data_IF_139249168581
#
_entry.id   IF_139249168581
#
_cell.length_a   1.000
_cell.length_b   1.000
_cell.length_c   1.000
_cell.angle_alpha   90.00
_cell.angle_beta   90.00
_cell.angle_gamma   90.00
#
_symmetry.space_group_name_H-M   'P 1'
#
loop_
_entity.id
_entity.type
_entity.pdbx_description
1 polymer ?
#
# COMPACT_ATOMS: atom_id res chain seq x y z
N UNK A 1 39.36 -30.23 -30.45
CA UNK A 1 38.66 -28.85 -29.57
C UNK A 1 37.01 -29.45 -28.82
N UNK A 2 37.03 -28.71 -27.51
CA UNK A 2 35.83 -29.18 -26.92
C UNK A 2 35.37 -27.54 -27.27
N UNK A 3 34.04 -27.78 -27.62
CA UNK A 3 33.66 -25.87 -27.27
C UNK A 3 33.24 -25.42 -26.33
N UNK A 4 33.58 -24.25 -25.83
CA UNK A 4 32.98 -23.65 -24.49
C UNK A 4 31.85 -24.29 -24.14
N UNK A 5 31.09 -24.09 -23.10
CA UNK A 5 30.20 -24.59 -22.45
C UNK A 5 29.40 -22.81 -22.95
N UNK A 6 28.48 -22.65 -23.11
CA UNK A 6 27.66 -21.07 -23.29
C UNK A 6 27.19 -21.16 -21.93
N UNK A 7 27.87 -19.79 -21.41
CA UNK A 7 26.85 -19.22 -19.93
C UNK A 7 25.83 -19.10 -20.73
N UNK A 8 24.94 -19.78 -19.86
CA UNK A 8 23.46 -19.63 -19.73
C UNK A 8 23.81 -18.48 -19.14
N UNK A 9 23.37 -17.21 -19.76
CA UNK A 9 23.45 -15.51 -19.02
C UNK A 9 21.47 -16.08 -18.19
N UNK A 10 21.63 -16.52 -16.94
CA UNK A 10 20.84 -16.76 -16.03
C UNK A 10 20.44 -15.07 -16.00
N UNK A 11 19.10 -14.22 -16.63
CA UNK A 11 18.67 -13.38 -16.57
C UNK A 11 18.33 -13.04 -14.51
N UNK A 12 19.27 -12.84 -14.12
CA UNK A 12 19.34 -12.29 -12.49
C UNK A 12 18.91 -10.91 -12.11
N UNK A 13 17.99 -11.08 -12.97
CA UNK A 13 15.99 -9.66 -12.80
C UNK A 13 16.15 -10.11 -11.22
N UNK A 14 16.72 -9.67 -10.35
CA UNK A 14 15.96 -9.69 -8.84
C UNK A 14 14.94 -9.22 -8.86
N UNK A 15 13.41 -9.59 -9.20
CA UNK A 15 12.38 -8.64 -8.56
C UNK A 15 12.72 -7.61 -7.29
N UNK A 16 12.62 -6.24 -7.01
CA UNK A 16 12.71 -5.79 -6.15
C UNK A 16 11.81 -6.27 -4.98
N UNK A 17 12.55 -6.73 -3.85
CA UNK A 17 12.03 -7.49 -2.71
C UNK A 17 10.56 -6.44 -2.38
N UNK A 18 10.51 -5.58 -2.47
CA UNK A 18 9.45 -3.83 -2.30
C UNK A 18 8.32 -4.46 -3.59
N UNK A 19 7.15 -4.81 -3.13
CA UNK A 19 6.12 -4.29 -4.08
C UNK A 19 6.05 -2.81 -4.23
N UNK A 20 6.06 -2.27 -5.77
CA UNK A 20 5.41 -1.15 -6.22
C UNK A 20 4.13 -0.76 -5.59
N UNK A 21 4.40 0.68 -4.49
CA UNK A 21 2.84 1.10 -4.61
C UNK A 21 2.39 2.35 -5.16
N UNK A 22 1.03 2.81 -5.15
CA UNK A 22 0.35 4.24 -5.15
C UNK A 22 -0.30 4.69 -4.75
N UNK A 23 -0.64 6.20 -4.85
CA UNK A 23 -1.23 6.32 -3.68
C UNK A 23 -2.93 6.75 -4.46
N UNK A 24 -3.63 6.68 -3.13
CA UNK A 24 -5.65 6.79 -3.87
C UNK A 24 -6.05 7.39 -2.79
N UNK A 25 -6.84 8.29 -3.07
CA UNK A 25 -7.77 9.26 -2.36
C UNK A 25 -8.92 8.62 -1.71
N UNK A 26 -8.38 8.31 -0.54
CA UNK A 26 -9.54 7.85 0.00
C UNK A 26 -10.98 8.57 0.06
N UNK A 27 -11.36 9.62 0.38
CA UNK A 27 -12.17 10.62 0.65
C UNK A 27 -12.18 11.70 0.04
N UNK A 28 -12.83 11.84 -0.89
CA UNK A 28 -12.13 13.84 -1.95
C UNK A 28 -12.63 14.53 -0.81
N UNK A 29 -13.60 14.47 0.16
CA UNK A 29 -13.47 15.59 1.27
C UNK A 29 -12.26 15.91 1.97
N UNK A 30 -11.61 14.76 2.17
CA UNK A 30 -10.51 15.07 2.77
C UNK A 30 -9.07 14.66 1.88
N UNK A 31 -8.81 15.75 1.10
CA UNK A 31 -7.38 14.95 -0.12
C UNK A 31 -6.17 14.36 0.69
N UNK A 32 -6.04 14.97 2.10
CA UNK A 32 -5.25 13.83 2.70
C UNK A 32 -5.14 12.59 3.03
N UNK A 33 -6.31 12.76 2.90
CA UNK A 33 -6.43 10.62 3.52
C UNK A 33 -6.65 9.86 2.30
N UNK A 34 -5.35 9.70 2.25
CA UNK A 34 -4.73 8.65 1.26
C UNK A 34 -4.31 7.04 1.60
N UNK A 35 -4.35 6.56 1.07
CA UNK A 35 -3.69 5.25 1.09
C UNK A 35 -2.75 4.45 0.05
N UNK A 36 -1.84 3.60 1.06
CA UNK A 36 -0.72 2.80 -0.47
C UNK A 36 -1.77 1.75 -1.32
N UNK A 37 -1.48 1.48 -2.10
CA UNK A 37 -2.20 0.24 -2.44
C UNK A 37 -1.30 -0.22 -3.73
N UNK A 38 -1.36 -2.04 -3.63
CA UNK A 38 0.18 -2.55 -4.25
C UNK A 38 -0.21 -2.00 -5.81
N UNK A 39 0.69 -1.34 -7.22
CA UNK A 39 0.43 -0.83 -8.25
C UNK A 39 0.45 -1.97 -9.39
N UNK A 40 0.99 -3.06 -8.57
CA UNK A 40 0.88 -4.45 -9.87
C UNK A 40 -0.64 -5.14 -9.53
N UNK A 41 -1.70 -4.63 -8.41
CA UNK A 41 -3.01 -4.79 -8.84
C UNK A 41 -3.61 -4.51 -10.20
N UNK A 42 -4.25 -5.40 -10.59
CA UNK A 42 -5.64 -4.75 -11.58
C UNK A 42 -6.84 -4.10 -11.36
N UNK A 43 -6.68 -2.62 -12.44
CA UNK A 43 -7.38 -2.01 -12.40
C UNK A 43 -8.73 -2.51 -11.38
N UNK A 44 -9.17 -3.58 -11.89
CA UNK A 44 -10.97 -4.19 -10.99
C UNK A 44 -10.59 -4.55 -9.96
N UNK A 45 -9.46 -5.16 -9.37
CA UNK A 45 -8.94 -5.30 -8.09
C UNK A 45 -9.06 -4.03 -7.16
N UNK A 46 -8.12 -2.80 -7.55
CA UNK A 46 -8.11 -1.57 -6.91
C UNK A 46 -9.51 -1.33 -6.61
N UNK A 47 -10.59 -1.01 -8.11
CA UNK A 47 -11.75 -0.53 -7.40
C UNK A 47 -12.62 -1.21 -6.71
N UNK A 48 -12.66 -2.67 -6.34
CA UNK A 48 -13.04 -3.16 -5.57
C UNK A 48 -12.81 -3.24 -3.84
N UNK A 49 -11.34 -3.05 -3.99
CA UNK A 49 -10.60 -2.82 -2.90
C UNK A 49 -10.68 -1.16 -2.31
N UNK A 50 -10.54 -0.29 -3.08
CA UNK A 50 -10.89 1.60 -2.87
C UNK A 50 -12.85 1.41 -2.50
N UNK A 51 -13.64 0.27 -3.01
CA UNK A 51 -15.05 0.68 -2.56
C UNK A 51 -15.19 0.25 -1.32
N UNK A 52 -14.55 -0.90 -0.73
CA UNK A 52 -14.37 -1.47 0.06
C UNK A 52 -13.88 -0.53 1.46
N UNK A 53 -12.89 0.14 1.02
CA UNK A 53 -11.64 1.20 1.99
C UNK A 53 -13.13 2.47 2.28
N UNK A 54 -13.58 2.34 1.26
CA UNK A 54 -14.79 3.89 1.25
C UNK A 54 -15.75 3.62 2.34
N UNK A 55 -16.14 2.10 1.70
CA UNK A 55 -17.34 1.95 2.52
C UNK A 55 -16.85 1.81 4.28
N UNK A 56 -15.95 2.08 4.60
CA UNK A 56 -15.33 1.42 5.51
C UNK A 56 -14.49 2.69 6.49
N UNK A 57 -14.59 3.94 6.36
CA UNK A 57 -13.39 5.22 6.03
C UNK A 57 -13.46 5.62 7.09
N UNK A 58 -14.13 5.44 8.36
CA UNK A 58 -14.46 5.98 9.82
C UNK A 58 -13.17 4.89 10.59
N UNK A 59 -13.22 3.41 10.15
CA UNK A 59 -12.17 2.61 10.63
C UNK A 59 -10.66 3.09 11.21
N UNK A 60 -10.09 4.25 9.93
CA UNK A 60 -9.23 4.52 10.33
C UNK A 60 -9.01 5.49 11.33
N UNK A 61 -7.71 5.91 12.12
CA UNK A 61 -7.74 6.83 13.09
C UNK A 61 -6.44 8.49 11.96
N UNK A 62 -6.88 8.67 11.40
CA UNK A 62 -6.35 9.77 10.54
C UNK A 62 -5.37 10.72 11.13
N UNK A 63 -6.01 11.00 12.43
CA UNK A 63 -5.67 12.12 13.64
C UNK A 63 -5.45 11.36 15.17
N UNK A 64 -4.86 11.94 16.56
CA UNK A 64 -4.84 11.55 17.52
C UNK A 64 -6.50 11.82 17.86
N UNK A 65 -7.15 12.84 17.28
CA UNK A 65 -8.73 12.46 17.75
C UNK A 65 -9.29 11.50 17.48
N UNK A 66 -9.15 10.76 16.04
CA UNK A 66 -9.49 9.78 15.74
C UNK A 66 -9.41 8.42 16.40
N UNK A 67 -8.71 8.40 17.57
CA UNK A 67 -8.35 7.44 18.51
C UNK A 67 -9.38 7.68 19.57
N UNK A 68 -10.81 7.08 19.49
CA UNK A 68 -11.25 7.39 20.59
C UNK A 68 -11.63 6.43 21.81
N UNK A 69 -10.14 5.78 22.16
CA UNK A 69 -9.82 4.64 23.00
C UNK A 69 -8.78 5.10 24.25
N UNK A 70 -8.17 6.20 23.70
CA UNK A 70 -7.23 6.59 25.05
C UNK A 70 -7.83 8.04 25.23
N UNK A 71 -7.96 8.02 26.65
CA UNK A 71 -8.08 9.75 27.45
C UNK A 71 -6.67 10.50 27.84
N UNK A 72 -6.46 11.20 26.81
CA UNK A 72 -5.77 12.40 26.49
C UNK A 72 -4.77 12.75 27.78
N UNK A 73 -5.40 12.51 29.00
CA UNK A 73 -5.24 12.80 30.51
C UNK A 73 -4.04 11.48 31.07
N UNK A 74 -4.12 10.37 30.45
CA UNK A 74 -3.15 9.53 30.96
C UNK A 74 -2.22 9.32 30.23
N UNK A 75 -2.04 9.63 28.30
CA UNK A 75 -0.86 9.81 27.67
C UNK A 75 -0.02 10.63 28.62
N UNK A 76 0.92 11.04 28.91
CA UNK A 76 2.17 11.99 29.56
C UNK A 76 3.22 11.54 28.26
N UNK A 77 3.93 12.15 27.58
CA UNK A 77 5.28 11.97 26.77
C UNK A 77 6.58 12.09 27.95
#
# INVERSE_FOLDING_TARGET
MKDPPEQEEEDNSELPTIEPLKEEVLDPSYPDRKVLVGSLLSEDKVGQLMKLLRENKDVFAWSHIDMLGIDSEITCH
#
